data_IF_927155383371
#
_entry.id   IF_927155383371
#
_cell.length_a   1.000
_cell.length_b   1.000
_cell.length_c   1.000
_cell.angle_alpha   90.00
_cell.angle_beta   90.00
_cell.angle_gamma   90.00
#
_symmetry.space_group_name_H-M   'P 1'
#
loop_
_entity.id
_entity.type
_entity.pdbx_description
1 polymer ?
#
# COMPACT_ATOMS: atom_id res chain seq x y z
N UNK A 1 -4.40 15.67 -18.59
CA UNK A 1 -5.08 14.30 -18.28
C UNK A 1 -5.47 13.87 -16.59
N UNK A 2 -6.98 14.05 -16.72
CA UNK A 2 -7.37 14.13 -15.16
C UNK A 2 -7.60 12.39 -14.83
N UNK A 3 -6.54 12.55 -13.84
CA UNK A 3 -6.17 10.80 -13.57
C UNK A 3 -7.21 10.62 -12.26
N UNK A 4 -8.29 9.98 -13.03
CA UNK A 4 -9.26 9.72 -11.99
C UNK A 4 -8.86 9.03 -10.41
N UNK A 5 -8.53 9.66 -9.66
CA UNK A 5 -8.58 8.80 -8.23
C UNK A 5 -9.64 7.86 -8.15
N UNK A 6 -9.57 6.72 -8.32
CA UNK A 6 -10.44 5.90 -7.37
C UNK A 6 -10.68 6.08 -6.23
N UNK A 7 -12.11 5.63 -6.13
CA UNK A 7 -12.02 5.91 -4.46
C UNK A 7 -10.92 5.01 -3.83
N UNK A 8 -10.53 5.49 -2.65
CA UNK A 8 -9.41 4.89 -1.99
C UNK A 8 -9.81 3.18 -1.52
N UNK A 9 -11.38 3.10 -1.27
CA UNK A 9 -11.86 1.96 -1.19
C UNK A 9 -12.38 0.81 -2.06
N UNK A 10 -12.58 1.90 -3.29
CA UNK A 10 -12.69 0.57 -4.32
C UNK A 10 -10.96 -0.03 -4.87
N UNK A 11 -10.35 0.77 -4.39
CA UNK A 11 -8.76 0.31 -4.80
C UNK A 11 -8.09 -0.69 -3.70
N UNK A 12 -8.78 -0.58 -2.26
CA UNK A 12 -8.53 -1.57 -0.88
C UNK A 12 -9.28 -3.13 -1.15
N UNK A 13 -10.61 -2.83 -2.00
CA UNK A 13 -11.44 -3.83 -2.37
C UNK A 13 -10.62 -4.98 -3.62
N UNK A 14 -9.95 -4.46 -4.26
CA UNK A 14 -9.13 -5.03 -5.49
C UNK A 14 -8.02 -5.65 -4.77
N UNK A 15 -7.37 -5.22 -3.89
CA UNK A 15 -6.05 -6.05 -3.14
C UNK A 15 -6.63 -7.25 -2.12
N UNK A 16 -7.87 -6.96 -2.03
CA UNK A 16 -8.60 -8.37 -0.91
C UNK A 16 -8.09 -9.69 -1.23
N UNK A 17 -7.38 -10.14 -0.40
CA UNK A 17 -6.57 -11.38 -0.64
C UNK A 17 -8.05 -12.49 -0.16
N UNK A 18 -8.43 -13.65 -0.88
CA UNK A 18 -9.26 -14.13 -0.88
C UNK A 18 -9.22 -15.63 0.11
N UNK A 19 -7.99 -15.90 0.20
CA UNK A 19 -6.98 -16.89 0.93
C UNK A 19 -6.89 -16.98 2.29
N UNK A 20 -7.29 -15.39 2.81
CA UNK A 20 -6.98 -15.47 3.86
C UNK A 20 -8.64 -15.29 4.90
N UNK A 21 -8.77 -15.93 6.06
CA UNK A 21 -9.95 -16.18 6.62
C UNK A 21 -10.41 -14.53 7.79
N UNK A 22 -9.17 -14.35 8.42
CA UNK A 22 -9.24 -13.12 8.97
C UNK A 22 -9.72 -12.09 8.63
N UNK A 23 -11.01 -11.21 8.36
CA UNK A 23 -11.24 -10.59 7.95
C UNK A 23 -10.48 -8.88 8.56
N UNK A 24 -9.95 -8.87 9.43
CA UNK A 24 -8.72 -8.09 9.70
C UNK A 24 -7.95 -7.69 8.65
N UNK A 25 -7.28 -8.83 9.26
CA UNK A 25 -5.66 -9.24 8.39
C UNK A 25 -6.16 -8.95 6.84
N UNK A 26 -7.01 -9.90 6.11
CA UNK A 26 -7.35 -9.45 4.99
C UNK A 26 -7.63 -7.86 4.58
N UNK A 27 -8.29 -6.86 5.37
CA UNK A 27 -8.27 -5.42 5.22
C UNK A 27 -6.85 -5.30 5.56
N UNK A 28 -6.06 -5.32 6.84
CA UNK A 28 -4.70 -4.67 6.43
C UNK A 28 -3.77 -5.18 5.32
N UNK A 29 -4.13 -6.08 4.94
CA UNK A 29 -3.39 -6.77 3.61
C UNK A 29 -3.66 -6.17 2.45
N UNK A 30 -4.77 -5.82 2.34
CA UNK A 30 -5.47 -5.09 1.04
C UNK A 30 -5.26 -3.79 1.43
N UNK A 31 -4.74 -2.72 2.51
CA UNK A 31 -4.27 -1.78 2.55
C UNK A 31 -2.89 -1.92 2.36
N UNK A 32 -2.09 -2.22 2.64
CA UNK A 32 -0.90 -2.30 2.46
C UNK A 32 -0.71 -3.00 1.52
N UNK A 33 -1.44 -3.26 0.56
CA UNK A 33 -1.07 -3.95 -0.86
C UNK A 33 -0.67 -2.30 -1.76
N UNK A 34 -2.14 -1.45 -1.27
CA UNK A 34 -2.63 -0.01 -2.19
C UNK A 34 -1.48 1.03 -1.59
N UNK A 35 -0.68 0.70 -0.66
CA UNK A 35 -0.01 1.59 -0.31
C UNK A 35 1.61 1.12 -0.83
N UNK A 36 1.52 0.09 -0.49
CA UNK A 36 2.50 -0.34 -1.78
C UNK A 36 2.41 0.02 -3.32
N UNK A 37 1.54 -0.20 -3.94
CA UNK A 37 0.74 0.20 -5.64
C UNK A 37 1.49 1.80 -5.27
N UNK A 38 0.85 2.50 -4.48
CA UNK A 38 1.94 4.07 -4.70
C UNK A 38 3.03 4.29 -4.61
N UNK A 39 3.62 3.48 -3.77
CA UNK A 39 5.11 3.72 -3.74
C UNK A 39 5.54 3.06 -4.75
N UNK A 40 5.05 2.28 -5.84
CA UNK A 40 5.81 1.72 -6.84
C UNK A 40 5.65 2.91 -7.89
N UNK A 41 4.20 3.56 -8.14
CA UNK A 41 4.23 4.51 -8.70
C UNK A 41 4.49 6.23 -8.85
N UNK A 42 5.04 6.09 -7.37
CA UNK A 42 5.81 7.50 -7.57
C UNK A 42 7.30 7.24 -7.53
N UNK A 43 8.21 5.69 -7.40
CA UNK A 43 9.00 5.92 -7.73
C UNK A 43 9.51 5.87 -9.02
N UNK A 44 8.40 4.91 -10.22
CA UNK A 44 8.34 5.32 -11.41
C UNK A 44 8.04 6.56 -12.22
N UNK A 45 7.52 7.49 -11.37
CA UNK A 45 7.34 8.89 -11.81
C UNK A 45 8.74 9.57 -11.49
N UNK A 46 9.97 9.20 -10.54
CA UNK A 46 11.17 9.65 -10.47
C UNK A 46 11.65 8.99 -11.72
N UNK A 47 12.11 8.20 -12.23
CA UNK A 47 12.30 7.58 -12.89
C UNK A 47 12.05 8.36 -14.57
N UNK A 48 11.46 9.87 -14.89
CA UNK A 48 10.79 9.97 -16.04
C UNK A 48 12.01 10.84 -16.41
N UNK A 49 12.65 11.22 -17.39
CA UNK A 49 13.95 11.43 -18.04
C UNK A 49 13.54 13.57 -17.95
N UNK A 50 12.52 14.07 -18.05
CA UNK A 50 12.11 15.07 -18.30
C UNK A 50 11.33 15.83 -17.36
N UNK A 51 11.71 15.40 -15.86
CA UNK A 51 10.73 15.78 -14.18
C UNK A 51 11.64 17.30 -14.23
N UNK A 52 10.35 17.94 -14.38
CA UNK A 52 10.96 19.48 -13.57
C UNK A 52 11.17 19.12 -12.13
N UNK A 53 11.96 19.85 -11.61
CA UNK A 53 12.54 20.59 -10.46
C UNK A 53 10.84 20.33 -9.10
N UNK A 54 9.71 21.00 -9.46
CA UNK A 54 8.66 21.36 -8.99
C UNK A 54 7.91 20.05 -8.88
N UNK A 55 7.81 18.99 -10.30
CA UNK A 55 7.28 17.79 -10.14
C UNK A 55 7.85 16.63 -8.76
N UNK A 56 9.69 17.35 -9.17
CA UNK A 56 10.04 16.36 -8.30
C UNK A 56 10.04 16.46 -6.32
N UNK A 57 9.77 17.81 -6.02
CA UNK A 57 9.34 18.21 -4.71
C UNK A 57 8.20 17.25 -4.57
N UNK A 58 7.29 17.49 -5.75
CA UNK A 58 5.75 16.88 -4.90
C UNK A 58 5.69 15.56 -4.61
N UNK A 59 6.60 14.64 -5.90
CA UNK A 59 6.70 13.26 -6.03
C UNK A 59 7.64 12.93 -4.38
N UNK A 60 8.68 13.70 -3.81
CA UNK A 60 9.51 13.40 -3.16
C UNK A 60 8.84 13.35 -1.94
N UNK A 61 7.78 14.80 -1.48
CA UNK A 61 6.93 14.99 -0.64
C UNK A 61 5.89 13.20 -0.18
N UNK A 62 5.21 13.16 -1.49
CA UNK A 62 4.51 11.94 -1.54
C UNK A 62 5.20 11.14 -1.10
N UNK A 63 5.97 10.60 -1.94
CA UNK A 63 6.95 9.45 -1.41
C UNK A 63 6.86 9.15 0.24
N UNK A 64 7.48 10.22 0.33
CA UNK A 64 7.98 10.35 2.02
C UNK A 64 7.21 9.96 2.79
N UNK A 65 5.35 10.90 2.47
CA UNK A 65 4.70 10.40 3.38
C UNK A 65 3.88 8.62 2.73
N UNK A 66 4.12 8.49 1.90
CA UNK A 66 3.93 6.93 1.96
C UNK A 66 4.67 5.74 2.49
N UNK A 67 5.56 6.41 2.47
CA UNK A 67 7.11 5.27 3.34
C UNK A 67 6.49 5.78 4.80
N UNK A 68 5.82 6.92 5.40
CA UNK A 68 5.23 7.08 6.56
C UNK A 68 4.47 6.15 7.00
N UNK A 69 3.30 6.11 5.90
CA UNK A 69 2.08 5.29 5.66
C UNK A 69 2.36 4.58 5.87
N UNK A 70 3.42 3.40 5.00
CA UNK A 70 3.94 2.18 5.26
C UNK A 70 4.58 1.75 6.29
N UNK A 71 5.50 2.30 6.68
CA UNK A 71 5.82 2.24 8.20
C UNK A 71 4.48 1.48 9.45
N UNK A 72 3.86 2.84 9.29
CA UNK A 72 2.13 2.40 10.08
C UNK A 72 1.96 0.95 9.59
N UNK A 73 1.36 0.29 8.50
CA UNK A 73 0.83 -0.49 8.09
C UNK A 73 1.54 -1.91 8.77
N UNK A 74 2.85 -1.53 8.48
CA UNK A 74 4.19 -3.00 9.18
C UNK A 74 4.15 -2.74 10.56
N UNK A 75 3.43 -2.67 11.25
CA UNK A 75 3.64 -2.34 12.39
C UNK A 75 3.42 -3.89 13.01
N UNK A 76 3.65 -3.86 14.72
CA UNK A 76 3.32 -5.32 15.54
C UNK A 76 2.04 -5.91 15.40
N UNK A 77 1.01 -5.21 15.34
CA UNK A 77 -0.30 -5.57 15.34
C UNK A 77 -0.67 -6.54 13.71
N UNK A 78 0.07 -5.70 12.68
CA UNK A 78 -0.03 -6.77 11.83
C UNK A 78 0.65 -8.00 11.68
N UNK A 79 2.01 -8.00 12.14
CA UNK A 79 2.48 -9.12 12.51
C UNK A 79 2.18 -10.38 13.14
N UNK A 80 1.42 -9.58 14.38
CA UNK A 80 0.73 -10.51 15.29
C UNK A 80 -0.40 -11.36 14.50
N UNK A 81 -1.20 -10.48 13.80
CA UNK A 81 -2.57 -11.22 12.89
C UNK A 81 -1.71 -12.43 11.77
N UNK A 82 -0.57 -11.67 11.16
CA UNK A 82 -0.21 -12.45 9.89
C UNK A 82 0.57 -14.16 11.31
N UNK A 83 0.77 -14.07 12.16
CA UNK A 83 1.53 -15.23 12.88
C UNK A 83 0.26 -16.02 13.49
N UNK A 84 -1.12 -15.32 13.96
CA UNK A 84 -2.29 -16.62 14.33
C UNK A 84 -2.59 -17.05 13.13
N UNK A 85 -2.70 -16.76 11.81
CA UNK A 85 -3.25 -16.85 10.62
C UNK A 85 -1.94 -17.83 10.59
N UNK A 86 -0.81 -17.90 10.41
CA UNK A 86 -0.10 -18.87 10.20
C UNK A 86 -0.14 -20.51 10.79
N UNK A 87 -0.20 -20.01 12.14
CA UNK A 87 -0.54 -21.02 13.14
C UNK A 87 -2.29 -22.11 12.78
N UNK A 88 -3.08 -21.29 12.25
CA UNK A 88 -4.06 -21.71 11.99
C UNK A 88 -4.90 -22.48 10.86
N UNK A 89 -3.23 -22.43 9.64
CA UNK A 89 -3.08 -22.91 8.39
C UNK A 89 -2.54 -24.86 8.82
N UNK A 90 -3.95 -25.51 8.24
CA UNK A 90 -3.33 -26.87 8.79
C UNK A 90 -3.15 -27.50 7.48
N UNK A 91 -1.92 -28.14 7.19
CA UNK A 91 -1.63 -28.60 6.17
C UNK A 91 -2.33 -30.06 5.73
#
# INVERSE_FOLDING_TARGET
MQVTELPINSLVNSYRPKAIANPTLSTLIAELGVECQRVIMLVHQLQLPNISDRQKVDVLAELNASIIHLQSHCDDDLQELIADELENITD
#
